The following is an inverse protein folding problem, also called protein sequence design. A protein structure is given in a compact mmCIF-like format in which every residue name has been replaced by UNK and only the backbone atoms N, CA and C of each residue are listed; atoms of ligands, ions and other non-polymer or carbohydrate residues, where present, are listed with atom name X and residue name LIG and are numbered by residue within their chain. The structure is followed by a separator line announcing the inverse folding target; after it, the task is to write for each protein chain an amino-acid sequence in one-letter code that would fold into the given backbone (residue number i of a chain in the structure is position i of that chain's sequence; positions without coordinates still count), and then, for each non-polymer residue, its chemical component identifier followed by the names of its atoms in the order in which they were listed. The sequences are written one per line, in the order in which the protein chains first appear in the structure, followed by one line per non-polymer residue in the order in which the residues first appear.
data_IF_203210118454
#
_entry.id   IF_203210118454
#
_cell.length_a   1.000
_cell.length_b   1.000
_cell.length_c   1.000
_cell.angle_alpha   90.00
_cell.angle_beta   90.00
_cell.angle_gamma   90.00
#
_symmetry.space_group_name_H-M   'P 1'
#
loop_
_entity.id
_entity.type
_entity.pdbx_description
1 polymer ?
#
# COMPACT_ATOMS: atom_id res chain seq x y z
N UNK A 1 -17.76 17.91 31.77
CA UNK A 1 -18.05 18.07 30.53
C UNK A 1 -16.53 18.04 30.13
N UNK A 2 -16.32 17.29 28.81
CA UNK A 2 -16.73 17.12 27.32
C UNK A 2 -15.72 18.14 26.53
N UNK A 3 -14.58 18.03 25.94
CA UNK A 3 -14.65 17.47 25.09
C UNK A 3 -12.96 17.20 24.10
N UNK A 4 -12.19 16.85 24.19
CA UNK A 4 -11.52 16.22 23.15
C UNK A 4 -10.92 16.96 22.06
N UNK A 5 -9.47 17.55 22.12
CA UNK A 5 -9.13 17.75 21.18
C UNK A 5 -7.79 16.38 20.94
N UNK A 6 -7.62 15.43 20.00
CA UNK A 6 -6.95 14.69 19.43
C UNK A 6 -6.90 15.31 17.76
N UNK A 7 -6.51 16.05 17.47
CA UNK A 7 -6.42 16.18 16.01
C UNK A 7 -4.86 15.60 15.62
N UNK A 8 -4.54 14.61 15.82
CA UNK A 8 -3.00 14.08 15.19
C UNK A 8 -2.63 14.78 13.79
N UNK A 9 -1.24 15.38 14.15
CA UNK A 9 -0.55 16.43 13.14
C UNK A 9 0.03 14.70 12.35
N UNK A 10 -0.25 14.48 11.41
CA UNK A 10 0.31 13.99 10.38
C UNK A 10 1.35 15.10 9.71
N UNK A 11 2.55 14.40 10.33
CA UNK A 11 4.14 15.29 10.04
C UNK A 11 4.09 14.75 9.08
N UNK A 12 4.33 15.46 7.49
CA UNK A 12 4.40 15.20 5.93
C UNK A 12 6.39 15.14 6.41
N UNK A 13 6.64 13.78 5.81
CA UNK A 13 8.07 13.86 5.89
C UNK A 13 8.78 14.73 4.65
N UNK A 14 9.01 16.24 5.25
CA UNK A 14 9.68 17.21 4.76
C UNK A 14 10.69 16.85 3.98
N UNK A 15 11.19 16.84 2.74
CA UNK A 15 12.47 16.44 1.81
C UNK A 15 13.59 17.01 2.06
N UNK A 16 14.60 16.33 2.44
CA UNK A 16 16.31 16.22 2.09
C UNK A 16 16.78 15.37 2.72
N UNK A 17 16.56 14.32 3.56
CA UNK A 17 17.25 13.13 4.14
C UNK A 17 16.61 12.10 4.23
N UNK A 18 16.72 10.83 3.21
CA UNK A 18 16.80 9.80 3.75
C UNK A 18 16.29 9.25 4.63
N UNK A 19 15.76 9.58 5.68
CA UNK A 19 15.75 9.09 7.22
C UNK A 19 15.36 7.44 6.99
N UNK A 20 16.13 6.56 7.82
CA UNK A 20 16.33 5.27 7.49
C UNK A 20 14.94 4.97 8.22
N UNK A 21 14.02 3.84 7.11
CA UNK A 21 13.09 3.43 7.44
C UNK A 21 13.32 1.79 7.54
N UNK A 22 12.53 1.41 8.46
CA UNK A 22 12.40 -0.40 8.47
C UNK A 22 11.66 -1.11 6.99
N UNK A 23 10.78 -0.14 6.55
CA UNK A 23 10.26 -0.90 5.05
C UNK A 23 10.47 -0.33 4.13
N UNK A 24 11.01 -1.04 2.72
CA UNK A 24 11.11 -0.62 1.36
C UNK A 24 10.04 0.37 0.68
N UNK A 25 10.39 0.77 -0.05
CA UNK A 25 9.03 1.97 -1.32
C UNK A 25 8.20 1.07 -1.69
N UNK A 26 8.81 -0.67 -2.10
CA UNK A 26 7.38 -1.39 -2.35
C UNK A 26 6.60 -1.76 -1.22
N UNK A 27 6.75 -1.57 -0.15
CA UNK A 27 6.26 -2.02 0.96
C UNK A 27 4.99 -0.48 1.20
N UNK A 28 6.28 0.44 1.34
CA UNK A 28 5.20 1.55 1.49
C UNK A 28 4.05 2.10 0.29
N UNK A 29 4.38 1.79 -0.78
CA UNK A 29 3.17 1.76 -1.74
C UNK A 29 2.24 0.59 -1.64
N UNK A 30 2.53 -0.13 -1.10
CA UNK A 30 1.81 -1.55 -0.86
C UNK A 30 0.91 -0.73 -0.15
N UNK A 31 1.20 -0.59 1.12
CA UNK A 31 0.35 -0.10 2.44
C UNK A 31 -1.10 0.91 1.95
N UNK A 32 -0.02 1.58 1.15
CA UNK A 32 -0.66 2.92 0.62
C UNK A 32 -2.01 2.99 -0.11
N UNK A 33 -2.02 1.34 -1.12
CA UNK A 33 -3.26 0.97 -1.98
C UNK A 33 -3.61 -0.02 -1.22
N UNK A 34 -3.37 -0.32 0.10
CA UNK A 34 -4.01 -1.36 0.81
C UNK A 34 -5.19 -0.68 1.37
N UNK A 35 -4.83 0.70 1.98
CA UNK A 35 -5.72 1.49 2.73
C UNK A 35 -6.73 2.54 1.61
N UNK A 36 -6.14 2.59 0.35
CA UNK A 36 -7.28 3.22 -0.68
C UNK A 36 -6.83 2.80 -1.84
N UNK A 37 -7.22 1.46 -2.30
CA UNK A 37 -6.77 0.95 -3.93
C UNK A 37 -7.45 2.61 -5.05
N UNK A 38 -8.12 2.80 -4.95
CA UNK A 38 -8.44 4.12 -5.96
C UNK A 38 -7.46 5.21 -5.70
N UNK A 39 -6.74 5.40 -4.68
CA UNK A 39 -5.55 6.05 -4.92
C UNK A 39 -4.86 6.84 -6.12
N UNK A 40 -4.31 8.03 -6.21
CA UNK A 40 -3.72 8.62 -7.71
C UNK A 40 -2.63 8.64 -7.45
N UNK A 41 -1.75 8.36 -8.38
CA UNK A 41 -0.43 7.69 -8.51
C UNK A 41 0.72 8.82 -7.89
N UNK A 42 0.12 10.40 -8.12
CA UNK A 42 0.92 11.04 -7.57
C UNK A 42 0.75 11.81 -5.88
N UNK A 43 -0.68 11.12 -5.64
CA UNK A 43 -0.73 11.19 -4.39
C UNK A 43 0.06 9.64 -3.57
N UNK A 44 -0.36 8.49 -4.12
CA UNK A 44 0.67 7.43 -3.39
C UNK A 44 2.44 8.07 -3.38
N UNK A 45 2.61 8.75 -4.13
CA UNK A 45 4.11 9.83 -4.52
C UNK A 45 4.91 10.49 -3.52
N UNK A 46 3.69 11.32 -3.10
CA UNK A 46 3.32 12.53 -2.06
C UNK A 46 3.63 11.62 -0.70
N UNK A 47 2.78 10.84 -0.45
CA UNK A 47 2.81 10.12 0.41
C UNK A 47 3.48 8.99 0.99
N UNK A 48 4.65 8.19 -0.23
CA UNK A 48 6.01 7.47 0.00
C UNK A 48 7.46 8.41 0.01
N UNK A 49 7.12 10.00 -0.21
CA UNK A 49 8.05 10.55 -0.44
C UNK A 49 8.94 10.30 -1.72
N UNK A 50 8.59 9.72 -2.58
CA UNK A 50 9.13 9.25 -3.66
C UNK A 50 8.44 9.86 -4.84
N UNK A 51 9.22 10.03 -6.25
CA UNK A 51 8.99 10.45 -7.33
C UNK A 51 7.47 9.65 -8.21
N UNK A 52 6.83 10.32 -9.03
CA UNK A 52 6.15 9.72 -9.44
C UNK A 52 6.28 8.64 -10.20
N UNK A 53 7.40 8.78 -11.40
CA UNK A 53 7.93 7.98 -12.30
C UNK A 53 8.73 6.78 -11.43
N UNK A 54 9.34 6.81 -10.26
CA UNK A 54 9.50 5.89 -9.47
C UNK A 54 8.30 4.98 -8.47
N UNK A 55 7.29 5.82 -8.53
CA UNK A 55 5.76 5.02 -7.95
C UNK A 55 5.46 3.66 -8.96
N UNK A 56 5.56 4.57 -10.39
CA UNK A 56 4.90 3.84 -11.68
C UNK A 56 5.61 2.87 -11.73
N UNK A 57 7.16 2.77 -11.64
CA UNK A 57 8.17 1.98 -11.49
C UNK A 57 7.83 -0.13 -10.64
N UNK A 58 7.49 1.17 -9.45
CA UNK A 58 7.30 0.05 -7.94
C UNK A 58 5.67 -0.42 -8.49
N UNK A 59 5.10 0.25 -9.23
CA UNK A 59 3.60 -0.42 -9.18
C UNK A 59 3.70 -1.16 -10.63
N UNK A 60 4.55 -1.33 -11.40
CA UNK A 60 4.58 -1.61 -12.34
C UNK A 60 5.37 -3.75 -12.05
N UNK A 61 6.54 -2.93 -11.31
CA UNK A 61 7.13 -4.67 -10.59
C UNK A 61 6.24 -5.21 -9.98
N UNK A 62 5.28 -4.84 -8.73
CA UNK A 62 4.27 -5.05 -8.12
C UNK A 62 3.43 -5.85 -8.97
N UNK A 63 3.04 -5.54 -10.08
CA UNK A 63 1.82 -6.11 -11.44
C UNK A 63 2.50 -7.41 -11.82
N UNK A 64 4.00 -7.20 -12.31
CA UNK A 64 4.50 -8.12 -12.89
C UNK A 64 5.28 -9.14 -12.20
N UNK A 65 5.05 -8.68 -10.65
CA UNK A 65 5.18 -9.72 -9.27
C UNK A 65 3.93 -10.88 -9.07
N UNK A 66 2.51 -10.50 -9.36
CA UNK A 66 1.18 -10.67 -9.19
C UNK A 66 1.19 -10.23 -7.85
N UNK A 67 1.79 -9.57 -7.24
CA UNK A 67 1.18 -9.14 -5.56
C UNK A 67 0.17 -7.79 -5.98
N UNK A 68 0.38 -7.62 -7.02
CA UNK A 68 -0.87 -6.59 -7.16
C UNK A 68 -1.74 -6.94 -8.72
N UNK A 69 -2.62 -6.51 -9.00
CA UNK A 69 -3.60 -6.45 -9.69
C UNK A 69 -4.56 -5.04 -10.68
N UNK A 70 -4.26 -4.94 -11.74
CA UNK A 70 -4.57 -3.51 -11.80
C UNK A 70 -5.65 -3.55 -12.92
N UNK A 71 -6.89 -2.82 -12.10
CA UNK A 71 -7.89 -2.47 -13.01
C UNK A 71 -8.70 -1.10 -13.86
N UNK A 72 -9.32 -1.20 -14.84
CA UNK A 72 -9.62 0.39 -15.03
C UNK A 72 -11.02 0.98 -14.73
N UNK A 73 -11.45 1.64 -13.60
CA UNK A 73 -12.81 1.62 -13.69
C UNK A 73 -13.20 3.02 -13.80
N UNK A 74 -13.75 3.32 -15.18
CA UNK A 74 -14.18 4.74 -15.35
C UNK A 74 -12.22 5.01 -15.87
N UNK A 75 -12.62 6.34 -15.05
CA UNK A 75 -11.63 7.27 -15.92
C UNK A 75 -10.03 7.08 -14.61
N UNK A 76 -10.57 6.04 -13.95
CA UNK A 76 -9.29 5.68 -12.24
C UNK A 76 -8.90 4.33 -13.00
N UNK A 77 -7.82 4.32 -12.50
CA UNK A 77 -7.02 3.21 -12.11
C UNK A 77 -7.86 2.81 -10.77
N UNK A 78 -7.80 1.01 -10.33
CA UNK A 78 -8.26 0.60 -9.41
C UNK A 78 -6.96 -0.70 -9.09
N UNK A 79 -6.52 -0.99 -7.86
CA UNK A 79 -5.74 -1.91 -7.37
C UNK A 79 -6.36 -2.95 -6.42
N UNK A 80 -5.84 -4.10 -6.92
CA UNK A 80 -6.39 -5.08 -5.87
C UNK A 80 -5.01 -6.15 -5.48
N UNK A 81 -4.51 -6.32 -4.11
CA UNK A 81 -3.14 -6.88 -3.99
C UNK A 81 -4.03 -8.34 -3.33
N UNK A 82 -3.39 -9.28 -4.34
CA UNK A 82 -3.27 -10.40 -3.89
C UNK A 82 -2.51 -10.16 -2.43
N UNK A 83 -3.37 -11.34 -1.19
CA UNK A 83 -3.09 -11.25 0.07
C UNK A 83 -2.14 -12.75 0.76
N UNK A 84 -2.24 -13.81 -0.30
CA UNK A 84 -2.23 -14.89 -0.12
C UNK A 84 -0.50 -15.18 -0.64
N UNK A 85 -0.06 -14.38 -1.39
CA UNK A 85 1.01 -14.74 -2.07
C UNK A 85 2.54 -14.66 -1.01
N UNK A 86 3.19 -15.27 -0.98
CA UNK A 86 4.42 -15.31 0.17
C UNK A 86 5.39 -13.95 -0.58
N UNK A 87 5.90 -13.92 0.73
CA UNK A 87 7.07 -12.98 0.46
C UNK A 87 8.26 -13.60 -0.28
N UNK A 88 9.24 -12.71 -1.35
CA UNK A 88 9.56 -13.79 -2.78
C UNK A 88 11.18 -13.74 -1.62
N UNK A 89 11.54 -13.18 -0.41
CA UNK A 89 12.81 -13.47 -0.01
C UNK A 89 13.15 -14.95 0.90
N UNK A 90 13.84 -15.66 0.80
CA UNK A 90 13.85 -17.49 1.15
C UNK A 90 13.72 -17.08 2.83
N UNK A 91 14.21 -16.19 3.63
CA UNK A 91 13.93 -15.82 5.24
C UNK A 91 12.57 -15.13 5.36
N UNK A 92 11.66 -14.72 4.29
CA UNK A 92 10.03 -14.12 4.83
C UNK A 92 9.04 -15.69 3.43
N UNK A 93 9.50 -16.28 2.99
CA UNK A 93 8.96 -17.07 2.32
C UNK A 93 7.59 -17.94 3.58
N UNK A 94 7.53 -17.73 4.56
CA UNK A 94 6.94 -18.44 5.69
C UNK A 94 5.96 -17.41 5.61
N UNK A 95 6.32 -16.51 5.35
CA UNK A 95 5.17 -15.39 5.81
C UNK A 95 4.23 -14.85 4.06
N UNK A 96 2.93 -14.40 4.20
CA UNK A 96 2.61 -13.92 3.46
C UNK A 96 2.31 -12.44 3.11
N UNK A 97 2.11 -11.62 1.99
CA UNK A 97 1.78 -9.97 1.65
C UNK A 97 0.87 -9.70 2.73
N UNK A 98 -0.56 -10.49 3.22
CA UNK A 98 -1.22 -10.59 3.96
C UNK A 98 -0.97 -10.46 5.24
N UNK A 99 -0.12 -11.35 5.80
CA UNK A 99 0.49 -11.47 7.31
C UNK A 99 1.31 -10.05 7.38
N UNK A 100 2.20 -9.44 6.59
CA UNK A 100 2.78 -8.30 6.85
C UNK A 100 1.88 -7.23 6.58
N UNK A 101 0.86 -7.14 5.88
CA UNK A 101 -0.32 -5.91 5.95
C UNK A 101 -0.75 -5.80 6.93
N UNK A 102 -1.71 -6.97 7.72
CA UNK A 102 -2.06 -6.72 9.11
C UNK A 102 -1.51 -7.15 10.26
N UNK A 103 0.06 -6.91 9.95
CA UNK A 103 0.69 -5.52 11.20
C UNK A 103 0.45 -4.28 11.59
N UNK A 104 -0.13 -3.54 10.05
CA UNK A 104 0.41 -2.49 9.98
C UNK A 104 -1.04 -1.90 9.64
N UNK A 105 -1.86 -2.37 9.43
CA UNK A 105 -3.27 -2.12 8.96
C UNK A 105 -4.51 -2.61 9.76
N UNK A 106 -5.71 -1.71 10.52
CA UNK A 106 -6.69 -1.96 11.14
C UNK A 106 -7.33 -3.12 10.51
N UNK A 107 -8.37 -4.03 11.61
CA UNK A 107 -9.34 -4.98 10.92
C UNK A 107 -10.26 -4.18 10.09
N UNK A 108 -10.64 -3.05 10.18
CA UNK A 108 -11.41 -2.42 8.83
C UNK A 108 -10.37 -2.44 8.06
N UNK A 109 -9.23 -1.82 7.66
CA UNK A 109 -8.54 -1.70 6.76
C UNK A 109 -8.14 -3.13 5.81
N UNK A 110 -7.52 -4.38 6.76
CA UNK A 110 -7.60 -5.05 5.98
C UNK A 110 -9.13 -5.96 5.51
N UNK A 111 -10.51 -5.74 6.44
CA UNK A 111 -11.69 -5.77 5.40
C UNK A 111 -12.02 -5.39 4.63
N UNK A 112 -11.61 -4.07 3.71
CA UNK A 112 -11.12 -2.97 2.72
C UNK A 112 -10.58 -3.78 1.50
N UNK A 113 -9.32 -4.14 1.72
CA UNK A 113 -8.39 -5.05 1.22
C UNK A 113 -9.07 -6.55 0.43
N UNK A 114 -9.29 -7.18 1.61
CA UNK A 114 -10.00 -8.42 1.16
C UNK A 114 -11.21 -8.58 0.20
N UNK A 115 -12.31 -7.34 0.78
CA UNK A 115 -13.36 -7.50 0.27
C UNK A 115 -13.43 -7.08 -1.12
N UNK A 116 -12.47 -6.30 -2.21
CA UNK A 116 -12.58 -5.97 -2.95
C UNK A 116 -11.05 -6.58 -3.64
N UNK A 117 -10.93 -8.05 -3.10
CA UNK A 117 -10.03 -9.06 -3.12
C UNK A 117 -10.78 -10.30 -4.31
N UNK A 118 -12.16 -9.91 -3.67
CA UNK A 118 -12.79 -11.13 -4.34
C UNK A 118 -13.45 -10.57 -5.48
N UNK A 119 -12.48 -11.16 -6.69
CA UNK A 119 -13.14 -11.46 -7.73
C UNK A 119 -13.12 -13.37 -8.15
N UNK A 120 -14.60 -13.58 -8.40
CA UNK A 120 -15.02 -14.81 -9.33
C UNK A 120 -14.24 -15.48 -9.66
N UNK A 121 -14.33 -16.75 -9.31
CA UNK A 121 -14.10 -17.97 -9.99
C UNK A 121 -14.78 -18.22 -11.54
#
# INVERSE_FOLDING_TARGET
MKEADVGSCGEGFAGGQRQWTFLNNHAHVLLCLARNPGMVLREVALKVGITERATQKIIKDLVDSQVLERYRVGRCNSYRINLDLPLRHPLEQQHTVGQLLSMMLSAEEMGRARSRGKAKT
#
